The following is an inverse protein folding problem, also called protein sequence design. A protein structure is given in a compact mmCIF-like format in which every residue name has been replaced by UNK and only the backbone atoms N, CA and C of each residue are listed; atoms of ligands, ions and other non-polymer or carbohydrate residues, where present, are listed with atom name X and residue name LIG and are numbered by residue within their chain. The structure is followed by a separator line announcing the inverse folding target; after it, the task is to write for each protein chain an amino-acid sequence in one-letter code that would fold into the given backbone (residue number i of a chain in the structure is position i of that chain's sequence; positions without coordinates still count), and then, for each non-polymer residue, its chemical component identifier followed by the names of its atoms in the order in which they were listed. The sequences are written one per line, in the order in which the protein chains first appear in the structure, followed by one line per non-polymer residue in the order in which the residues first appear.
data_IF_513315888494
#
_entry.id   IF_513315888494
#
_cell.length_a   1.000
_cell.length_b   1.000
_cell.length_c   1.000
_cell.angle_alpha   90.00
_cell.angle_beta   90.00
_cell.angle_gamma   90.00
#
_symmetry.space_group_name_H-M   'P 1'
#
loop_
_entity.id
_entity.type
_entity.pdbx_description
1 polymer ?
#
# COMPACT_ATOMS: atom_id res chain seq x y z
N UNK A 1 -8.22 38.13 7.05
CA UNK A 1 -10.05 37.92 6.79
C UNK A 1 -9.86 36.47 6.52
N UNK A 2 -10.26 35.80 7.92
CA UNK A 2 -10.72 34.10 7.40
C UNK A 2 -12.00 34.96 7.76
N UNK A 3 -13.03 34.89 5.68
CA UNK A 3 -13.90 34.42 5.59
C UNK A 3 -14.65 33.42 6.72
N UNK A 4 -15.84 33.40 7.33
CA UNK A 4 -16.66 32.39 7.67
C UNK A 4 -17.09 31.88 7.34
N UNK A 5 -16.81 30.81 6.68
CA UNK A 5 -17.42 29.86 5.44
C UNK A 5 -18.38 28.83 6.04
N UNK A 6 -19.08 28.64 6.53
CA UNK A 6 -19.49 27.36 7.69
C UNK A 6 -19.89 26.36 6.66
N UNK A 7 -18.76 25.52 6.16
CA UNK A 7 -18.51 24.30 5.61
C UNK A 7 -19.52 23.46 5.91
N UNK A 8 -20.24 22.93 5.49
CA UNK A 8 -20.92 22.07 5.54
C UNK A 8 -20.33 20.43 5.67
N UNK A 9 -21.09 19.83 6.80
CA UNK A 9 -19.61 18.64 7.22
C UNK A 9 -19.82 17.87 5.96
N UNK A 10 -18.61 17.60 5.25
CA UNK A 10 -18.15 16.60 3.83
C UNK A 10 -17.33 15.48 5.06
N UNK A 11 -17.73 14.54 4.19
CA UNK A 11 -17.66 12.90 4.58
C UNK A 11 -16.28 12.82 3.77
N UNK A 12 -15.97 13.63 3.06
CA UNK A 12 -14.62 13.53 2.84
C UNK A 12 -13.53 14.91 2.81
N UNK A 13 -12.36 15.18 2.69
CA UNK A 13 -11.58 15.91 2.95
C UNK A 13 -10.23 15.30 1.62
N UNK A 14 -10.45 16.84 0.60
CA UNK A 14 -9.22 16.79 -0.12
C UNK A 14 -8.18 17.72 -0.17
N UNK A 15 -6.65 17.15 0.13
CA UNK A 15 -6.05 18.26 0.42
C UNK A 15 -4.73 17.60 -0.50
N UNK A 16 -3.84 18.55 -1.24
CA UNK A 16 -2.67 18.19 -2.22
C UNK A 16 -2.98 17.06 -2.98
N UNK A 17 -4.09 16.83 -3.81
CA UNK A 17 -4.13 15.22 -4.52
C UNK A 17 -5.03 14.40 -3.85
N UNK A 18 -4.68 14.31 -2.47
CA UNK A 18 -5.14 12.97 -1.73
C UNK A 18 -6.36 13.32 -1.45
N UNK A 19 -7.69 12.35 -1.66
CA UNK A 19 -8.81 12.44 -0.75
C UNK A 19 -8.85 11.53 0.48
N UNK A 20 -9.69 11.88 1.57
CA UNK A 20 -9.32 11.02 2.93
C UNK A 20 -11.06 11.00 3.17
N UNK A 21 -11.69 10.32 2.81
CA UNK A 21 -12.90 10.06 3.49
C UNK A 21 -12.73 9.45 4.51
N UNK A 22 -14.31 9.41 5.39
CA UNK A 22 -14.17 9.39 6.76
C UNK A 22 -13.96 7.73 7.13
N UNK A 23 -14.56 7.12 6.40
CA UNK A 23 -14.11 5.51 5.78
C UNK A 23 -12.83 5.41 5.14
N UNK A 24 -11.88 4.93 6.39
CA UNK A 24 -10.60 5.00 6.09
C UNK A 24 -10.61 3.05 6.41
N UNK A 25 -10.91 2.86 4.62
CA UNK A 25 -10.81 1.45 4.42
C UNK A 25 -9.83 1.10 3.24
N UNK A 26 -8.69 0.94 4.24
CA UNK A 26 -7.64 0.36 3.72
C UNK A 26 -7.83 -1.24 3.13
N UNK A 27 -8.87 -1.97 3.57
CA UNK A 27 -8.76 -3.52 3.35
C UNK A 27 -7.98 -3.30 1.66
N UNK A 28 -8.42 -3.12 0.86
CA UNK A 28 -7.76 -3.17 -0.63
C UNK A 28 -6.90 -2.96 -0.75
N UNK A 29 -6.01 -1.56 -0.29
CA UNK A 29 -4.53 -1.40 -0.54
C UNK A 29 -3.74 -2.66 0.10
N UNK A 30 -4.26 -3.41 1.21
CA UNK A 30 -3.53 -4.19 2.28
C UNK A 30 -3.83 -5.33 1.35
N UNK A 31 -4.89 -5.65 0.88
CA UNK A 31 -5.23 -7.26 0.08
C UNK A 31 -4.19 -6.53 -1.25
N UNK A 32 -4.01 -5.79 -2.09
CA UNK A 32 -3.06 -5.42 -2.90
C UNK A 32 -1.99 -5.46 -2.73
N UNK A 33 -0.74 -5.00 -1.34
CA UNK A 33 -0.05 -5.09 -1.16
C UNK A 33 0.13 -6.57 -0.66
N UNK A 34 -0.61 -7.28 0.31
CA UNK A 34 -0.46 -8.78 0.25
C UNK A 34 0.24 -9.43 -0.99
N UNK A 35 -1.15 -9.57 -2.10
CA UNK A 35 -1.06 -10.50 -3.07
C UNK A 35 0.65 -9.97 -3.54
N UNK A 36 0.94 -8.81 -3.92
CA UNK A 36 1.95 -8.47 -4.64
C UNK A 36 3.30 -8.91 -3.92
N UNK A 37 3.26 -8.83 -2.64
CA UNK A 37 4.34 -9.77 -1.90
C UNK A 37 4.60 -10.86 -1.63
N UNK A 38 3.40 -11.80 -1.80
CA UNK A 38 3.24 -13.08 -1.96
C UNK A 38 3.61 -13.60 -3.08
N UNK A 39 2.95 -12.87 -4.57
CA UNK A 39 3.48 -13.12 -5.80
C UNK A 39 4.70 -12.93 -6.30
N UNK A 40 5.74 -12.42 -5.49
CA UNK A 40 7.68 -12.11 -5.50
C UNK A 40 8.29 -13.53 -4.20
N UNK A 41 7.58 -13.41 -3.69
CA UNK A 41 8.04 -14.59 -2.29
C UNK A 41 7.88 -16.22 -2.94
N UNK A 42 7.19 -16.11 -3.95
CA UNK A 42 6.33 -17.31 -4.18
C UNK A 42 7.22 -17.55 -5.67
N UNK A 43 7.99 -15.87 -6.12
CA UNK A 43 8.56 -16.65 -6.90
C UNK A 43 10.18 -16.99 -6.55
N UNK A 44 10.22 -16.43 -5.79
CA UNK A 44 11.91 -16.47 -5.01
C UNK A 44 11.87 -17.97 -4.29
N UNK A 45 10.54 -18.34 -3.70
CA UNK A 45 10.78 -19.69 -3.63
C UNK A 45 10.83 -20.64 -4.26
N UNK A 46 10.09 -20.58 -5.68
CA UNK A 46 10.64 -20.72 -7.04
C UNK A 46 12.13 -21.34 -7.24
N UNK A 47 12.41 -20.09 -7.65
CA UNK A 47 14.10 -20.07 -7.90
C UNK A 47 14.73 -20.49 -6.77
N UNK A 48 15.08 -21.06 -5.46
CA UNK A 48 15.70 -21.48 -4.51
C UNK A 48 16.13 -22.29 -4.91
N UNK A 49 15.86 -23.20 -5.94
CA UNK A 49 16.73 -24.52 -6.06
C UNK A 49 17.85 -23.96 -7.28
N UNK A 50 18.10 -22.80 -8.04
CA UNK A 50 18.33 -22.19 -8.42
C UNK A 50 19.40 -21.58 -7.97
N UNK A 51 19.33 -21.13 -6.83
CA UNK A 51 20.59 -20.22 -6.52
C UNK A 51 21.34 -21.07 -5.41
N UNK A 52 22.74 -20.68 -5.37
CA UNK A 52 23.59 -21.60 -4.46
C UNK A 52 23.22 -20.87 -2.63
N UNK A 53 23.51 -21.18 -1.54
CA UNK A 53 23.58 -20.62 -0.35
C UNK A 53 23.94 -19.06 -0.28
N UNK A 54 25.58 -18.44 -0.93
CA UNK A 54 25.74 -17.44 -1.10
C UNK A 54 24.47 -16.46 -1.69
N UNK A 55 24.53 -16.76 -2.94
CA UNK A 55 23.44 -15.75 -3.87
C UNK A 55 22.18 -15.47 -3.22
N UNK A 56 21.56 -16.51 -2.15
CA UNK A 56 20.29 -16.17 -1.13
C UNK A 56 20.53 -14.89 -0.45
N UNK A 57 21.66 -15.42 -0.27
CA UNK A 57 22.25 -13.87 1.16
C UNK A 57 22.50 -12.59 0.57
N UNK A 58 22.66 -12.34 -0.66
CA UNK A 58 22.61 -11.58 -1.28
C UNK A 58 21.11 -10.59 -1.45
N UNK A 59 20.57 -11.47 -1.40
CA UNK A 59 18.99 -11.02 -2.43
C UNK A 59 18.20 -10.74 -1.44
N UNK A 60 18.55 -10.90 -0.22
CA UNK A 60 17.73 -10.79 0.82
C UNK A 60 18.27 -9.30 1.77
#
# INVERSE_FOLDING_TARGET
FFSDTQLSPSSTLNILGLSFTYNLNWKLHISSLAKTASMKLGVLRRLRQFFSSPQLLTLY
#
